data_IF_436658212125
#
_entry.id   IF_436658212125
#
_cell.length_a   1.000
_cell.length_b   1.000
_cell.length_c   1.000
_cell.angle_alpha   90.00
_cell.angle_beta   90.00
_cell.angle_gamma   90.00
#
_symmetry.space_group_name_H-M   'P 1'
#
loop_
_entity.id
_entity.type
_entity.pdbx_description
1 polymer ?
#
# COMPACT_ATOMS: atom_id res chain seq x y z
N UNK A 1 11.15 -11.52 11.16
CA UNK A 1 9.13 -11.88 10.76
C UNK A 1 9.14 -11.46 9.17
N UNK A 2 7.80 -12.98 9.25
CA UNK A 2 8.38 -13.53 7.95
C UNK A 2 6.99 -12.74 6.92
N UNK A 3 7.27 -12.10 6.51
CA UNK A 3 6.20 -11.26 5.19
C UNK A 3 5.16 -11.90 4.64
N UNK A 4 4.11 -12.25 5.04
CA UNK A 4 2.99 -13.39 5.09
C UNK A 4 2.42 -12.25 3.89
N UNK A 5 2.74 -11.91 2.07
CA UNK A 5 1.44 -11.98 1.25
C UNK A 5 0.89 -12.75 0.75
N UNK A 6 -0.22 -12.40 0.65
CA UNK A 6 -1.12 -12.88 0.52
C UNK A 6 -1.69 -12.41 -1.17
N UNK A 7 -1.64 -11.22 -1.46
CA UNK A 7 -1.43 -10.68 -3.11
C UNK A 7 -1.16 -8.88 -3.17
N UNK A 8 -1.36 -8.75 -3.97
CA UNK A 8 -0.96 -7.45 -4.59
C UNK A 8 -1.80 -6.73 -5.38
N UNK A 9 -2.26 -5.06 -4.96
CA UNK A 9 -3.24 -5.13 -6.31
C UNK A 9 -2.38 -3.46 -6.93
N UNK A 10 -2.87 -3.33 -8.06
CA UNK A 10 -1.66 -2.28 -8.81
C UNK A 10 -2.91 -1.82 -9.56
N UNK A 11 -2.84 -0.58 -9.48
CA UNK A 11 -4.40 0.74 -10.13
C UNK A 11 -3.00 1.52 -10.56
N UNK A 12 -3.02 1.73 -12.14
CA UNK A 12 -2.46 2.89 -13.38
C UNK A 12 -3.77 3.68 -13.39
N UNK A 13 -3.86 5.24 -13.35
CA UNK A 13 -4.79 5.69 -13.66
C UNK A 13 -3.77 6.95 -14.42
N UNK A 14 -4.65 7.21 -16.12
CA UNK A 14 -3.50 8.06 -16.66
C UNK A 14 -5.01 9.08 -16.89
N UNK A 15 -4.31 10.31 -16.32
CA UNK A 15 -5.24 11.61 -16.66
C UNK A 15 -5.31 12.03 -17.87
N UNK A 16 -6.00 12.30 -18.54
CA UNK A 16 -5.60 13.17 -20.20
C UNK A 16 -6.34 14.60 -20.21
N UNK A 17 -7.09 15.20 -19.00
CA UNK A 17 -7.86 16.36 -18.32
C UNK A 17 -8.35 15.92 -17.44
N UNK A 18 -7.52 17.41 -16.88
CA UNK A 18 -7.66 17.75 -15.62
C UNK A 18 -8.53 19.09 -15.52
N UNK A 19 -9.01 19.98 -14.89
CA UNK A 19 -9.32 21.15 -14.48
C UNK A 19 -9.97 21.59 -16.09
N UNK A 20 -10.63 21.10 -16.85
CA UNK A 20 -10.95 21.60 -17.71
C UNK A 20 -10.44 21.19 -18.85
N UNK A 21 -8.73 21.43 -18.94
CA UNK A 21 -7.90 21.29 -19.91
C UNK A 21 -7.31 20.23 -20.06
N UNK A 22 -6.93 19.87 -21.63
CA UNK A 22 -6.20 18.82 -21.93
C UNK A 22 -4.59 18.73 -21.78
N UNK A 23 -4.36 18.09 -20.34
CA UNK A 23 -2.75 17.96 -20.74
C UNK A 23 -1.71 17.63 -21.35
N UNK A 24 -0.68 18.36 -21.55
CA UNK A 24 0.77 18.41 -22.69
C UNK A 24 0.56 16.92 -22.43
N UNK A 25 1.01 16.62 -21.47
CA UNK A 25 1.68 15.09 -20.79
C UNK A 25 0.83 14.58 -20.31
N UNK A 26 -0.53 13.52 -20.02
CA UNK A 26 -1.41 12.80 -19.28
C UNK A 26 -0.25 12.83 -18.25
N UNK A 27 -0.94 13.15 -16.70
CA UNK A 27 -0.82 12.70 -15.52
C UNK A 27 -1.28 10.83 -15.18
N UNK A 28 -0.05 10.24 -14.39
CA UNK A 28 0.17 9.16 -14.23
C UNK A 28 0.40 9.22 -12.63
N UNK A 29 -0.93 8.19 -12.29
CA UNK A 29 -0.88 8.10 -10.70
C UNK A 29 -0.81 6.96 -10.90
N UNK A 30 0.03 5.97 -9.83
CA UNK A 30 0.05 4.40 -9.79
C UNK A 30 -0.07 3.97 -8.22
N UNK A 31 -0.49 3.73 -7.74
CA UNK A 31 -0.77 2.98 -7.01
C UNK A 31 -1.28 1.62 -6.36
N UNK A 32 0.11 0.81 -5.51
CA UNK A 32 0.26 -0.45 -5.12
C UNK A 32 -0.10 -0.38 -3.92
N UNK A 33 -1.08 -1.77 -3.39
CA UNK A 33 -1.64 -1.99 -2.11
C UNK A 33 -1.29 -3.74 -1.97
N UNK A 34 -0.40 -3.83 -0.41
CA UNK A 34 -0.30 -5.28 -0.47
C UNK A 34 -1.42 -5.68 0.52
N UNK A 35 -1.85 -7.32 0.52
CA UNK A 35 -2.14 -7.46 1.68
C UNK A 35 -1.68 -8.70 2.18
N UNK A 36 -1.58 -8.03 3.21
CA UNK A 36 -0.52 -9.28 4.36
C UNK A 36 -1.47 -10.07 5.60
N UNK A 37 -1.12 -10.87 5.98
CA UNK A 37 -1.93 -11.83 7.04
C UNK A 37 -1.26 -10.41 8.32
N UNK A 38 -2.36 -10.08 9.40
CA UNK A 38 -2.07 -9.08 10.42
C UNK A 38 -1.20 -9.96 11.25
N UNK A 39 -0.39 -9.31 11.53
CA UNK A 39 1.19 -10.03 12.60
C UNK A 39 0.15 -9.63 14.06
N UNK A 40 -0.75 -9.06 14.32
CA UNK A 40 -1.07 -9.05 15.76
C UNK A 40 -2.34 -9.91 16.03
N UNK A 41 -3.03 -10.34 14.78
CA UNK A 41 -4.08 -11.51 14.99
C UNK A 41 -3.96 -12.48 16.43
N UNK A 42 -5.16 -12.89 16.91
CA UNK A 42 -4.75 -13.48 17.94
C UNK A 42 -3.92 -13.22 19.01
N UNK A 43 -3.51 -11.78 19.25
CA UNK A 43 -2.87 -11.54 20.32
C UNK A 43 -3.35 -10.59 21.54
N UNK A 44 -4.67 -10.80 21.64
CA UNK A 44 -5.55 -9.64 21.98
C UNK A 44 -5.02 -7.85 21.68
N UNK A 45 -4.80 -7.64 22.82
CA UNK A 45 -4.81 -6.10 22.88
C UNK A 45 -3.19 -5.62 22.92
N UNK A 46 -2.14 -5.03 22.22
CA UNK A 46 -0.83 -4.77 21.99
C UNK A 46 -0.58 -3.29 22.08
N UNK A 47 -0.04 -3.16 23.06
CA UNK A 47 0.19 -2.07 23.62
C UNK A 47 1.22 -0.98 22.13
N UNK A 48 2.31 -1.69 22.19
CA UNK A 48 3.42 -1.40 21.72
C UNK A 48 3.64 -1.96 19.81
N UNK A 49 3.05 -0.88 18.77
CA UNK A 49 3.00 -2.02 17.52
C UNK A 49 4.47 -1.76 16.77
N UNK A 50 5.04 -1.18 17.01
CA UNK A 50 6.03 -0.39 16.34
C UNK A 50 7.32 -0.65 15.96
N UNK A 51 7.29 -2.49 16.92
CA UNK A 51 8.51 -3.37 16.34
C UNK A 51 7.91 -4.32 15.00
N UNK A 52 6.94 -4.88 15.22
CA UNK A 52 6.06 -5.53 13.85
C UNK A 52 5.99 -4.34 12.88
N UNK A 53 5.62 -2.90 12.83
CA UNK A 53 6.08 -2.01 11.94
C UNK A 53 7.36 -1.59 11.12
N UNK A 54 8.50 -1.38 12.45
CA UNK A 54 9.63 -1.56 11.94
C UNK A 54 10.15 -2.81 11.21
N UNK A 55 9.43 -3.69 10.88
CA UNK A 55 9.63 -4.94 10.71
C UNK A 55 9.70 -5.60 9.66
N UNK A 56 8.56 -4.78 9.26
CA UNK A 56 7.92 -5.41 7.61
C UNK A 56 7.37 -4.45 6.99
N UNK A 57 7.35 -2.55 7.64
CA UNK A 57 7.04 -1.76 6.51
C UNK A 57 8.28 -1.72 5.41
N UNK A 58 9.28 -1.70 5.98
CA UNK A 58 10.42 -1.53 4.90
C UNK A 58 10.95 -2.47 3.79
N UNK A 59 9.94 -3.81 4.13
CA UNK A 59 9.98 -4.94 2.91
C UNK A 59 8.73 -4.78 2.20
N UNK A 60 7.83 -3.63 2.25
CA UNK A 60 6.68 -3.38 1.46
C UNK A 60 6.91 -2.20 0.39
#
# INVERSE_FOLDING_TARGET
MDLNLRKFAKFVDKTFIEGGKKAKTPVLLVSVAAVIKNPWIERGFVEDLKPEILALAPKL
#
